data_IF_279100203814
#
_entry.id   IF_279100203814
#
_cell.length_a   1.000
_cell.length_b   1.000
_cell.length_c   1.000
_cell.angle_alpha   90.00
_cell.angle_beta   90.00
_cell.angle_gamma   90.00
#
_symmetry.space_group_name_H-M   'P 1'
#
loop_
_entity.id
_entity.type
_entity.pdbx_description
1 polymer ?
#
# COMPACT_ATOMS: atom_id res chain seq x y z
N UNK A 1 30.73 -10.77 4.37
CA UNK A 1 31.39 -9.76 5.59
C UNK A 1 29.95 -9.30 6.67
N UNK A 2 30.10 -9.98 8.04
CA UNK A 2 29.07 -9.50 8.56
C UNK A 2 29.33 -8.35 9.11
N UNK A 3 28.04 -7.49 8.93
CA UNK A 3 27.88 -6.26 9.57
C UNK A 3 27.02 -6.29 10.38
N UNK A 4 27.71 -6.38 11.87
CA UNK A 4 27.39 -5.97 13.24
C UNK A 4 25.71 -5.28 13.37
N UNK A 5 24.72 -5.98 14.31
CA UNK A 5 23.60 -5.39 15.03
C UNK A 5 24.07 -3.97 15.37
N UNK A 6 23.03 -3.32 15.56
CA UNK A 6 23.10 -1.52 16.07
C UNK A 6 21.34 -1.81 16.48
N UNK A 7 20.85 -2.18 17.49
CA UNK A 7 19.62 -1.92 18.74
C UNK A 7 18.58 -0.53 18.21
N UNK A 8 17.61 -0.58 18.02
CA UNK A 8 16.10 -0.12 18.20
C UNK A 8 15.93 0.89 19.35
N UNK A 9 16.03 2.39 19.18
CA UNK A 9 15.69 3.01 20.25
C UNK A 9 14.31 3.28 20.18
N UNK A 10 13.32 3.03 21.57
CA UNK A 10 12.11 2.62 21.51
C UNK A 10 12.08 4.36 22.55
N UNK A 11 11.50 5.00 21.76
CA UNK A 11 10.92 6.50 22.79
C UNK A 11 9.36 6.20 22.42
N UNK A 12 8.35 5.42 23.60
CA UNK A 12 7.59 5.74 24.19
C UNK A 12 7.34 6.74 25.06
N UNK A 13 6.66 7.68 24.47
CA UNK A 13 6.13 8.56 25.27
C UNK A 13 4.52 8.34 25.61
N UNK A 14 4.53 7.70 26.74
CA UNK A 14 2.80 8.11 27.49
C UNK A 14 3.02 9.26 27.98
N UNK A 15 1.71 9.92 27.78
CA UNK A 15 0.87 10.90 28.33
C UNK A 15 -0.96 10.27 28.14
N UNK A 16 -1.28 10.17 28.92
CA UNK A 16 -2.45 9.18 29.15
C UNK A 16 -3.07 10.35 30.42
N UNK A 17 -3.47 11.60 30.60
CA UNK A 17 -4.42 11.96 31.51
C UNK A 17 -6.00 11.58 31.41
N UNK A 18 -5.86 10.45 32.42
CA UNK A 18 -7.94 10.39 32.74
C UNK A 18 -8.15 11.53 33.41
N UNK A 19 -9.06 12.35 32.81
CA UNK A 19 -9.88 12.89 33.42
C UNK A 19 -10.96 12.35 34.02
N UNK A 20 -11.87 12.35 35.21
CA UNK A 20 -12.72 11.64 35.34
C UNK A 20 -13.87 12.53 35.48
N UNK A 21 -15.21 11.92 34.10
CA UNK A 21 -16.01 12.55 33.81
C UNK A 21 -16.81 11.41 33.71
N UNK A 22 -17.60 11.54 34.75
CA UNK A 22 -19.62 11.40 34.94
C UNK A 22 -20.11 10.83 33.88
N UNK A 23 -20.31 9.49 34.14
CA UNK A 23 -20.91 8.76 33.36
C UNK A 23 -22.67 8.80 33.64
N UNK A 24 -23.49 9.26 32.79
CA UNK A 24 -24.66 8.93 32.44
C UNK A 24 -25.13 8.11 31.51
N UNK A 25 -25.99 6.79 32.49
CA UNK A 25 -26.14 5.89 31.10
C UNK A 25 -27.42 6.41 31.14
N UNK A 26 -27.71 6.53 29.57
CA UNK A 26 -28.90 6.43 28.15
C UNK A 26 -28.66 5.18 27.63
N UNK A 27 -29.67 4.55 28.01
CA UNK A 27 -29.79 2.55 27.31
C UNK A 27 -30.56 3.34 26.36
N UNK A 28 -29.77 3.51 24.70
CA UNK A 28 -30.38 3.10 23.75
C UNK A 28 -30.41 2.11 23.38
N UNK A 29 -31.47 1.30 23.44
CA UNK A 29 -31.92 -0.21 22.50
C UNK A 29 -31.47 0.18 20.96
N UNK A 30 -30.33 -1.10 20.63
CA UNK A 30 -30.31 -0.66 19.21
C UNK A 30 -30.46 -2.22 18.51
N UNK A 31 -31.00 -2.44 17.44
CA UNK A 31 -31.52 -3.92 17.24
C UNK A 31 -30.15 -4.01 16.44
N UNK A 32 -29.58 -4.79 16.79
CA UNK A 32 -28.18 -5.63 16.01
C UNK A 32 -28.85 -6.38 14.64
N UNK A 33 -29.50 -5.85 13.72
CA UNK A 33 -29.44 -6.84 12.60
C UNK A 33 -28.26 -7.75 12.28
N UNK A 34 -28.08 -8.96 12.22
CA UNK A 34 -26.41 -9.90 12.29
C UNK A 34 -26.66 -9.60 10.38
N UNK A 35 -26.40 -9.06 9.34
CA UNK A 35 -25.89 -9.19 7.99
C UNK A 35 -24.68 -9.96 8.44
N UNK A 36 -24.28 -11.22 8.99
CA UNK A 36 -23.36 -11.24 7.92
C UNK A 36 -23.53 -11.71 7.05
N UNK A 37 -23.32 -11.19 5.91
CA UNK A 37 -23.14 -11.22 4.69
C UNK A 37 -21.59 -11.90 4.28
N UNK A 38 -21.42 -13.85 4.45
CA UNK A 38 -20.51 -14.59 4.01
C UNK A 38 -20.50 -14.20 2.36
N UNK A 39 -19.70 -13.33 2.59
CA UNK A 39 -18.73 -13.00 1.20
C UNK A 39 -17.81 -14.79 1.53
N UNK A 40 -18.63 -15.55 0.67
CA UNK A 40 -17.74 -16.34 0.28
C UNK A 40 -16.89 -15.82 -0.83
N UNK A 41 -15.73 -15.24 -0.51
CA UNK A 41 -14.43 -14.74 -1.28
C UNK A 41 -14.29 -16.40 -1.85
N UNK A 42 -14.47 -16.65 -3.05
CA UNK A 42 -14.49 -17.13 -4.04
C UNK A 42 -12.36 -17.43 -4.11
N UNK A 43 -12.07 -17.92 -3.27
CA UNK A 43 -10.46 -18.45 -3.22
C UNK A 43 -9.78 -18.30 -4.83
N UNK A 44 -9.91 -18.14 -5.68
CA UNK A 44 -9.40 -17.85 -6.80
C UNK A 44 -10.30 -16.76 -7.50
N UNK A 45 -10.50 -15.16 -6.68
CA UNK A 45 -10.72 -14.49 -7.26
C UNK A 45 -10.28 -13.08 -6.75
N UNK A 46 -8.98 -13.54 -5.54
CA UNK A 46 -8.46 -12.24 -5.59
C UNK A 46 -7.94 -11.92 -6.84
N UNK A 47 -8.60 -10.94 -7.56
CA UNK A 47 -8.19 -9.74 -8.63
C UNK A 47 -7.61 -8.93 -8.04
N UNK A 48 -6.17 -8.97 -7.67
CA UNK A 48 -5.35 -8.00 -7.05
C UNK A 48 -5.88 -6.82 -7.87
N UNK A 49 -5.98 -5.94 -7.09
CA UNK A 49 -6.33 -4.33 -7.33
C UNK A 49 -5.26 -3.54 -7.31
N UNK A 50 -4.68 -2.93 -8.49
CA UNK A 50 -3.65 -2.09 -7.70
C UNK A 50 -4.09 -0.86 -6.94
N UNK A 51 -3.26 -0.96 -6.16
CA UNK A 51 -3.42 0.09 -5.25
C UNK A 51 -2.81 1.65 -5.51
N UNK A 52 -2.62 1.88 -6.27
CA UNK A 52 -2.83 3.43 -7.09
C UNK A 52 -3.59 3.46 -8.05
N UNK A 53 -3.65 2.76 -9.29
CA UNK A 53 -4.78 3.37 -10.00
C UNK A 53 -5.82 2.52 -10.02
N UNK A 54 -6.51 1.39 -8.76
CA UNK A 54 -7.72 0.64 -8.54
C UNK A 54 -7.49 -0.04 -10.11
N UNK A 55 -7.02 -0.77 -11.29
CA UNK A 55 -6.86 -0.74 -11.96
C UNK A 55 -6.84 -2.60 -11.50
N UNK A 56 -7.79 -3.52 -12.53
CA UNK A 56 -7.10 -5.03 -12.09
C UNK A 56 -6.38 -5.11 -13.61
N UNK A 57 -5.07 -6.10 -12.76
CA UNK A 57 -4.56 -6.48 -13.58
C UNK A 57 -3.62 -8.04 -13.73
N UNK A 58 -3.38 -8.30 -14.90
CA UNK A 58 -2.48 -9.73 -14.51
C UNK A 58 -0.96 -9.81 -14.02
N UNK A 59 -0.82 -8.77 -14.13
CA UNK A 59 0.65 -8.21 -13.70
C UNK A 59 0.72 -7.52 -12.84
N UNK A 60 1.66 -8.06 -11.34
CA UNK A 60 1.07 -7.09 -10.32
C UNK A 60 2.71 -7.62 -9.54
N UNK A 61 3.25 -6.48 -9.22
CA UNK A 61 4.30 -6.35 -7.79
C UNK A 61 3.54 -6.49 -6.91
N UNK A 62 4.09 -7.13 -5.52
CA UNK A 62 3.72 -6.90 -4.28
C UNK A 62 4.78 -5.77 -3.43
N UNK A 63 4.50 -4.92 -2.07
CA UNK A 63 5.60 -4.40 -1.77
C UNK A 63 5.84 -5.56 -0.56
N UNK A 64 7.55 -5.58 -0.15
CA UNK A 64 8.11 -6.05 0.43
C UNK A 64 7.52 -5.57 1.98
N UNK A 65 7.49 -6.26 3.04
CA UNK A 65 7.40 -6.15 4.44
C UNK A 65 8.61 -5.47 4.73
N UNK A 66 9.73 -5.93 4.55
CA UNK A 66 10.85 -5.24 5.26
C UNK A 66 11.09 -3.77 5.18
N UNK A 67 10.87 -3.03 5.96
CA UNK A 67 11.07 -1.03 5.40
C UNK A 67 11.69 -0.72 4.60
N UNK A 68 13.32 -1.00 4.81
CA UNK A 68 14.24 -0.75 4.09
C UNK A 68 13.61 -0.78 2.19
N UNK A 69 13.75 -2.49 2.13
CA UNK A 69 13.29 -2.96 1.11
C UNK A 69 12.06 -2.11 0.34
N UNK A 70 11.03 -1.65 1.42
CA UNK A 70 9.60 -1.28 0.91
C UNK A 70 9.99 0.77 0.61
N UNK A 71 10.83 1.05 0.99
CA UNK A 71 11.64 2.16 0.60
C UNK A 71 11.95 2.48 -0.37
N UNK A 72 12.82 1.80 -0.88
CA UNK A 72 13.41 1.38 -2.00
C UNK A 72 12.36 0.90 -3.20
N UNK A 73 11.23 0.06 -2.95
CA UNK A 73 10.39 -0.16 -4.12
C UNK A 73 9.51 0.24 -4.19
N UNK A 74 9.42 1.74 -3.32
CA UNK A 74 8.20 2.50 -3.32
C UNK A 74 9.02 3.73 -4.19
N UNK A 75 10.14 4.04 -4.20
CA UNK A 75 10.77 5.13 -4.56
C UNK A 75 10.97 4.42 -6.30
N UNK A 76 11.26 3.37 -6.63
CA UNK A 76 10.49 3.08 -8.09
C UNK A 76 9.67 3.29 -8.93
N UNK A 77 8.03 3.87 -8.26
CA UNK A 77 7.51 3.47 -8.41
C UNK A 77 6.77 5.11 -9.19
N UNK A 78 6.42 4.87 -9.97
CA UNK A 78 6.20 6.44 -11.05
C UNK A 78 4.73 6.79 -10.58
N UNK A 79 4.98 7.91 -9.68
CA UNK A 79 3.46 8.45 -8.81
C UNK A 79 2.86 9.73 -9.60
N UNK A 80 2.44 9.56 -10.83
CA UNK A 80 1.88 10.84 -11.57
C UNK A 80 1.46 11.69 -10.69
N UNK A 81 0.71 11.89 -9.40
CA UNK A 81 -0.03 12.44 -8.70
C UNK A 81 0.32 12.78 -7.29
N UNK A 82 0.29 14.11 -6.80
CA UNK A 82 0.33 14.12 -5.78
C UNK A 82 -0.47 13.00 -4.44
N UNK A 83 -1.01 12.96 -5.20
CA UNK A 83 -2.14 12.69 -4.07
C UNK A 83 -1.90 10.68 -4.26
N UNK A 84 -1.45 10.37 -4.85
CA UNK A 84 -0.69 8.70 -5.27
C UNK A 84 0.46 9.08 -4.33
N UNK A 85 1.20 10.21 -4.26
CA UNK A 85 2.82 9.99 -3.04
C UNK A 85 2.62 10.55 -1.74
N UNK A 86 0.96 10.67 -1.50
CA UNK A 86 0.74 10.81 0.01
C UNK A 86 -0.04 9.10 0.20
N UNK A 87 -0.33 8.44 -0.54
CA UNK A 87 -1.03 7.46 -0.43
C UNK A 87 0.55 6.17 -0.47
N UNK A 88 1.50 6.43 -1.12
CA UNK A 88 2.98 5.69 -1.19
C UNK A 88 3.83 5.98 0.27
N UNK A 89 3.75 7.54 0.31
CA UNK A 89 4.00 8.04 2.27
C UNK A 89 3.01 7.02 2.97
N UNK A 90 1.98 7.07 3.38
CA UNK A 90 0.99 6.58 4.03
C UNK A 90 1.21 4.98 4.22
N UNK A 91 1.25 4.00 3.20
CA UNK A 91 1.74 2.81 2.66
C UNK A 91 3.37 2.66 3.40
N UNK A 92 3.99 3.56 3.08
CA UNK A 92 5.27 3.25 3.85
C UNK A 92 5.73 2.98 5.72
N UNK A 93 4.16 3.53 6.03
CA UNK A 93 4.26 3.92 7.58
C UNK A 93 3.37 2.70 8.26
N UNK A 94 2.50 2.74 6.99
CA UNK A 94 1.64 1.71 7.83
C UNK A 94 1.52 0.43 7.82
N UNK A 95 3.30 -0.78 7.51
CA UNK A 95 3.76 -1.78 7.71
C UNK A 95 2.71 -2.69 6.83
N UNK A 96 1.35 -2.53 5.82
CA UNK A 96 0.78 -3.52 5.28
C UNK A 96 1.16 -3.28 3.53
N UNK A 97 0.76 -4.84 3.56
CA UNK A 97 1.18 -5.80 2.09
C UNK A 97 0.08 -4.53 1.06
N UNK A 98 0.80 -4.33 -0.18
CA UNK A 98 -0.22 -3.86 -1.70
C UNK A 98 0.26 -4.16 -2.23
N UNK A 99 -0.32 -4.50 -3.52
CA UNK A 99 -0.10 -4.85 -4.94
C UNK A 99 -0.29 -3.93 -5.92
N UNK A 100 1.11 -3.87 -6.50
CA UNK A 100 0.80 -2.58 -7.69
C UNK A 100 1.04 -3.33 -9.18
N UNK A 101 0.68 -2.67 -9.80
CA UNK A 101 0.57 -2.87 -11.47
C UNK A 101 2.06 -2.62 -11.67
N UNK A 102 2.42 -3.36 -12.93
CA UNK A 102 4.01 -3.34 -13.44
C UNK A 102 3.85 -2.09 -14.42
N UNK A 103 2.97 -1.35 -15.02
CA UNK A 103 2.60 -0.46 -15.55
C UNK A 103 3.57 1.05 -14.82
N UNK A 104 3.52 1.00 -13.86
CA UNK A 104 3.49 2.18 -12.84
C UNK A 104 4.97 1.42 -12.21
N UNK A 105 5.66 0.68 -12.88
CA UNK A 105 7.33 0.55 -12.65
C UNK A 105 7.57 1.02 -13.97
N UNK A 106 8.22 1.83 -14.28
CA UNK A 106 8.94 2.63 -15.23
C UNK A 106 9.65 1.70 -16.01
N UNK A 107 9.06 0.81 -17.21
CA UNK A 107 9.80 0.48 -18.03
C UNK A 107 11.07 1.50 -18.55
N UNK A 108 12.10 0.65 -18.03
CA UNK A 108 13.87 1.30 -18.04
C UNK A 108 13.47 1.88 -19.57
N UNK A 109 13.53 3.17 -19.96
CA UNK A 109 13.06 3.48 -21.38
C UNK A 109 14.25 2.56 -22.02
N UNK A 110 13.51 1.79 -22.95
CA UNK A 110 13.93 1.32 -24.25
C UNK A 110 14.85 1.87 -24.41
N UNK A 111 16.21 2.06 -24.79
CA UNK A 111 17.56 2.52 -25.47
C UNK A 111 17.32 2.44 -26.08
N UNK A 112 16.54 1.92 -27.14
CA UNK A 112 16.26 1.43 -28.77
C UNK A 112 15.43 2.63 -28.77
N UNK A 113 15.79 3.92 -29.67
CA UNK A 113 14.97 4.60 -30.51
C UNK A 113 14.46 3.63 -31.30
N UNK A 114 13.31 3.85 -31.52
CA UNK A 114 12.45 3.46 -32.71
C UNK A 114 12.83 3.60 -33.41
N UNK A 115 13.81 2.60 -34.35
CA UNK A 115 14.46 2.64 -35.85
C UNK A 115 13.38 2.94 -36.54
N UNK A 116 12.84 4.87 -37.37
CA UNK A 116 12.27 4.60 -38.15
C UNK A 116 11.99 3.82 -39.16
N UNK A 117 10.25 4.42 -39.38
CA UNK A 117 10.05 3.73 -41.26
C UNK A 117 11.02 4.58 -41.76
N UNK A 118 11.82 3.44 -42.47
CA UNK A 118 11.58 3.78 -43.65
C UNK A 118 10.72 3.24 -45.00
N UNK A 119 10.48 3.93 -45.13
CA UNK A 119 8.95 4.02 -46.33
C UNK A 119 9.92 5.16 -47.42
N UNK A 120 10.48 4.17 -48.46
CA UNK A 120 10.89 5.20 -49.69
C UNK A 120 10.85 3.77 -50.31
N UNK A 121 9.41 3.77 -51.61
CA UNK A 121 9.41 4.20 -52.41
C UNK A 121 9.82 3.19 -53.94
#
# INVERSE_FOLDING_TARGET
RPFDQCIPTINSTENSKIKDGLITKHRRRYIVTPLRQSFVSDPRSWTEVCYLCNQRSSNFCVSPMDPLQRWDFLNKIIVPSSRDKERAVTLAKSGNRAYFCLDHFQRRRSIFPQEGERQGS
#
